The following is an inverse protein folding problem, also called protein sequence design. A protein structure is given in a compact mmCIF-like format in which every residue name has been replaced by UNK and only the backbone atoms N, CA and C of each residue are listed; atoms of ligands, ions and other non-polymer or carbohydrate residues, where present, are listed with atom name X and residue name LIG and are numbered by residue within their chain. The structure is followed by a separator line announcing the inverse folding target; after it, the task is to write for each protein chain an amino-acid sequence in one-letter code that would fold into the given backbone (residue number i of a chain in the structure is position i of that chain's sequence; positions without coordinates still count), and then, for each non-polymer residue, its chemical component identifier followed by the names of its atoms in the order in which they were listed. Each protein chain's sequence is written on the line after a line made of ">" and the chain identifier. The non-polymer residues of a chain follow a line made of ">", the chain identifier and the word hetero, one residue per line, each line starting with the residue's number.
data_IF_775628366408
#
_entry.id   IF_775628366408
#
_cell.length_a   1.000
_cell.length_b   1.000
_cell.length_c   1.000
_cell.angle_alpha   90.00
_cell.angle_beta   90.00
_cell.angle_gamma   90.00
#
_symmetry.space_group_name_H-M   'P 1'
#
loop_
_entity.id
_entity.type
_entity.pdbx_description
1 polymer ?
#
# COMPACT_ATOMS: atom_id res chain seq x y z
N UNK A 1 -2.14 14.34 9.49
CA UNK A 1 -1.91 12.76 8.26
C UNK A 1 -0.49 12.48 8.72
N UNK A 2 -0.24 11.44 8.25
CA UNK A 2 0.69 10.68 8.92
C UNK A 2 1.45 10.13 7.82
N UNK A 3 2.69 10.16 7.29
CA UNK A 3 3.36 9.43 6.19
C UNK A 3 4.22 8.93 6.30
N UNK A 4 4.76 7.93 6.02
CA UNK A 4 5.63 6.81 6.35
C UNK A 4 6.89 6.36 4.86
N UNK A 5 8.07 6.28 5.14
CA UNK A 5 8.94 6.23 3.90
C UNK A 5 9.77 5.26 4.53
N UNK A 6 10.71 3.82 3.83
CA UNK A 6 11.58 2.93 4.63
C UNK A 6 12.64 3.74 4.10
N UNK A 7 12.98 4.98 3.43
CA UNK A 7 14.07 5.36 2.36
C UNK A 7 13.91 7.07 3.30
N UNK A 8 15.50 7.18 4.09
CA UNK A 8 15.76 8.60 4.58
C UNK A 8 15.56 9.59 3.86
N UNK A 9 16.20 9.16 2.47
CA UNK A 9 16.23 10.71 1.18
C UNK A 9 14.49 10.47 1.15
N UNK A 10 13.59 9.79 0.73
CA UNK A 10 12.16 9.86 0.22
C UNK A 10 11.69 10.71 1.61
N UNK A 11 11.75 10.20 2.51
CA UNK A 11 11.39 11.26 3.66
C UNK A 11 12.30 12.58 3.78
N UNK A 12 13.00 12.78 3.46
CA UNK A 12 13.70 14.16 3.62
C UNK A 12 12.95 14.96 2.28
N UNK A 13 12.93 14.56 1.33
CA UNK A 13 12.25 14.86 0.30
C UNK A 13 10.56 15.35 0.50
N UNK A 14 10.06 14.33 0.65
CA UNK A 14 8.61 14.91 1.55
C UNK A 14 8.54 15.37 2.49
N UNK A 15 9.20 15.74 3.12
CA UNK A 15 9.19 17.06 4.08
C UNK A 15 9.52 17.87 4.01
N UNK A 16 10.15 18.43 3.02
CA UNK A 16 10.86 19.40 1.80
C UNK A 16 9.77 20.08 0.96
N UNK A 17 8.99 18.97 0.45
CA UNK A 17 8.35 19.20 -0.84
C UNK A 17 6.98 19.43 -0.04
N UNK A 18 6.22 19.44 1.63
CA UNK A 18 4.95 19.37 2.04
C UNK A 18 5.58 20.33 3.48
N UNK A 19 6.68 21.41 3.53
CA UNK A 19 7.14 22.00 4.72
C UNK A 19 6.01 22.72 5.17
N UNK A 20 5.44 23.33 4.28
CA UNK A 20 4.47 24.32 4.86
C UNK A 20 3.30 23.50 5.71
N UNK A 21 2.65 22.26 5.22
CA UNK A 21 1.77 21.25 6.32
C UNK A 21 2.45 20.87 7.21
N UNK A 22 3.91 20.15 7.41
CA UNK A 22 4.66 19.92 8.49
C UNK A 22 4.93 21.12 9.12
N UNK A 23 5.55 22.26 9.00
CA UNK A 23 5.36 23.16 9.90
C UNK A 23 3.82 24.03 10.68
N UNK A 24 2.80 23.73 9.44
CA UNK A 24 1.89 23.77 10.44
C UNK A 24 1.25 22.63 11.42
N UNK A 25 1.73 21.70 11.41
CA UNK A 25 2.13 20.09 12.59
C UNK A 25 0.27 19.78 12.04
N UNK A 26 0.04 19.78 10.30
CA UNK A 26 -0.96 18.97 9.21
C UNK A 26 -0.60 18.01 8.73
N UNK A 27 0.81 17.69 9.33
CA UNK A 27 1.51 16.38 8.26
C UNK A 27 2.41 16.16 9.49
N UNK A 28 2.54 14.89 9.38
CA UNK A 28 3.83 14.44 9.80
C UNK A 28 4.35 13.52 9.03
N UNK A 29 5.66 13.16 8.71
CA UNK A 29 6.73 12.26 7.67
C UNK A 29 7.64 11.53 8.58
N UNK A 30 7.59 10.36 8.53
CA UNK A 30 8.15 9.69 10.09
C UNK A 30 9.20 8.78 8.53
N UNK A 31 10.56 8.14 8.49
CA UNK A 31 10.99 7.16 8.55
C UNK A 31 10.79 5.65 9.10
N UNK A 32 9.88 4.83 8.41
CA UNK A 32 9.67 3.66 9.06
C UNK A 32 9.10 2.41 7.95
N UNK A 33 9.17 1.36 8.48
CA UNK A 33 8.75 0.12 7.37
C UNK A 33 7.50 -0.64 7.59
N UNK A 34 6.76 -1.13 6.53
CA UNK A 34 5.71 -1.63 6.78
C UNK A 34 5.58 -2.94 7.33
N UNK A 35 6.83 -3.24 7.51
CA UNK A 35 6.78 -4.23 8.56
C UNK A 35 7.19 -4.70 10.11
N UNK A 36 7.38 -3.41 10.43
CA UNK A 36 6.47 -2.82 11.89
C UNK A 36 6.13 -1.42 11.93
N UNK A 37 5.50 -1.09 11.73
CA UNK A 37 4.67 0.56 11.68
C UNK A 37 4.76 0.89 13.19
N UNK A 38 5.45 2.14 13.48
CA UNK A 38 5.80 2.93 14.52
C UNK A 38 4.35 3.62 15.23
N UNK A 39 3.88 2.81 15.44
CA UNK A 39 2.38 3.17 15.62
C UNK A 39 1.15 2.07 16.48
N UNK A 40 0.50 2.70 17.34
CA UNK A 40 -0.59 1.62 18.46
C UNK A 40 -1.59 0.77 17.55
N UNK A 41 -1.66 -0.31 17.94
CA UNK A 41 -2.97 -0.89 17.09
C UNK A 41 -4.27 0.19 17.24
N UNK A 42 -5.19 0.41 16.16
CA UNK A 42 -6.17 0.91 15.94
C UNK A 42 -6.16 2.74 16.32
N UNK A 43 -4.91 2.77 15.21
CA UNK A 43 -4.32 4.30 14.95
C UNK A 43 -5.53 4.89 14.07
N UNK A 44 -5.41 4.93 13.29
CA UNK A 44 -6.11 5.29 11.67
C UNK A 44 -7.70 4.64 11.54
N UNK A 45 -8.15 5.55 11.15
CA UNK A 45 -9.68 5.81 9.80
C UNK A 45 -9.19 5.17 8.70
N UNK A 46 -8.82 5.77 8.14
CA UNK A 46 -7.65 5.32 6.74
C UNK A 46 -6.45 5.33 6.61
N UNK A 47 -6.23 3.93 5.68
CA UNK A 47 -4.68 4.16 5.54
C UNK A 47 -4.77 4.02 3.75
N UNK A 48 -3.82 5.10 3.16
CA UNK A 48 -3.60 4.01 1.65
C UNK A 48 -2.04 3.57 1.43
N UNK A 49 -1.64 3.08 0.00
CA UNK A 49 -0.10 2.84 -0.52
C UNK A 49 -0.45 3.06 -1.97
N UNK A 50 -0.06 3.67 -2.37
CA UNK A 50 0.31 4.19 -3.74
C UNK A 50 1.96 3.49 -4.28
N UNK A 51 1.78 2.72 -5.70
CA UNK A 51 2.75 1.87 -5.68
C UNK A 51 4.04 1.65 -4.92
N UNK A 52 3.67 0.99 -3.80
CA UNK A 52 4.59 0.90 -2.72
C UNK A 52 4.53 -1.08 -2.69
N UNK A 53 3.40 -1.58 -2.88
CA UNK A 53 3.04 -2.97 -2.23
C UNK A 53 4.06 -3.46 -3.12
N UNK A 54 4.71 -3.81 -4.61
CA UNK A 54 5.59 -4.29 -5.14
C UNK A 54 6.53 -5.01 -4.23
N UNK A 55 7.09 -4.33 -3.76
CA UNK A 55 8.88 -3.68 -2.97
C UNK A 55 8.49 -4.79 -1.16
N UNK A 56 7.49 -4.58 -1.05
CA UNK A 56 7.05 -5.18 0.66
C UNK A 56 7.42 -6.66 0.79
N UNK A 57 8.60 -6.66 1.57
CA UNK A 57 9.73 -7.85 1.53
C UNK A 57 8.44 -9.48 2.22
N UNK A 58 7.32 -8.79 2.69
CA UNK A 58 6.42 -10.12 3.46
C UNK A 58 4.94 -9.52 3.23
N UNK A 59 4.32 -9.40 1.78
CA UNK A 59 2.82 -9.09 1.55
C UNK A 59 2.29 -9.52 2.97
N UNK A 60 2.07 -10.80 2.63
CA UNK A 60 0.70 -11.30 3.86
C UNK A 60 1.35 -11.07 5.30
N UNK A 61 2.13 -10.86 5.91
CA UNK A 61 2.53 -10.47 7.22
C UNK A 61 2.27 -8.81 7.20
N UNK A 62 2.75 -8.47 6.25
CA UNK A 62 2.89 -7.07 6.04
C UNK A 62 1.43 -6.14 5.87
N UNK A 63 0.30 -7.00 5.54
CA UNK A 63 -0.89 -6.48 5.07
C UNK A 63 -1.39 -7.18 6.90
N UNK A 64 -1.40 -7.84 7.79
CA UNK A 64 -1.43 -8.24 9.13
C UNK A 64 -0.88 -6.87 10.02
N UNK A 65 0.00 -6.33 9.50
CA UNK A 65 0.64 -5.22 10.16
C UNK A 65 0.28 -3.79 9.80
N UNK A 66 -0.38 -3.44 8.56
CA UNK A 66 -1.59 -2.25 8.33
C UNK A 66 -2.82 -2.71 8.75
N UNK A 67 -3.32 -4.02 9.02
CA UNK A 67 -4.53 -4.26 9.49
C UNK A 67 -4.27 -4.22 11.27
N UNK A 68 -3.53 -3.93 11.75
CA UNK A 68 -3.40 -3.73 13.46
C UNK A 68 -3.04 -2.71 13.48
N UNK A 69 -3.19 -1.53 12.92
CA UNK A 69 -2.85 -0.39 12.99
C UNK A 69 -4.15 0.71 12.84
N UNK A 70 -5.05 0.04 11.59
CA UNK A 70 -5.94 0.47 11.29
C UNK A 70 -7.04 0.20 12.18
N UNK A 71 -7.88 1.09 12.74
CA UNK A 71 -9.30 0.88 13.41
C UNK A 71 -10.38 -0.13 12.91
N UNK A 72 -11.07 -0.26 13.90
CA UNK A 72 -12.57 -1.43 13.43
C UNK A 72 -13.28 -0.53 12.93
N UNK A 73 -13.48 -1.27 11.27
CA UNK A 73 -14.30 -0.48 10.79
C UNK A 73 -13.19 0.61 9.72
N UNK A 74 -12.28 0.78 9.98
CA UNK A 74 -11.54 1.66 9.33
C UNK A 74 -11.27 1.02 7.97
N UNK A 75 -10.74 2.09 6.74
CA UNK A 75 -10.64 1.65 5.19
C UNK A 75 -9.15 1.50 4.92
N UNK A 76 -8.46 0.33 4.04
CA UNK A 76 -7.19 0.12 3.81
C UNK A 76 -7.75 0.56 2.11
N UNK A 77 -6.80 1.12 1.56
CA UNK A 77 -6.40 1.26 0.21
C UNK A 77 -5.11 0.95 -0.46
N UNK A 78 -5.11 0.01 -1.43
CA UNK A 78 -3.82 -0.36 -1.60
C UNK A 78 -3.73 -0.18 -3.54
N UNK A 79 -3.78 1.02 -4.05
CA UNK A 79 -3.27 1.03 -5.14
C UNK A 79 -1.45 0.81 -6.47
N UNK A 80 -2.29 0.16 -7.02
CA UNK A 80 -0.87 -0.17 -7.63
C UNK A 80 -1.62 0.19 -9.70
N UNK A 81 -0.18 0.40 -9.88
CA UNK A 81 -0.47 1.00 -11.80
C UNK A 81 -0.76 -0.24 -12.30
N UNK A 82 -0.23 -1.96 -11.78
CA UNK A 82 -0.49 -3.05 -12.70
C UNK A 82 -0.76 -3.91 -11.82
N UNK A 83 -1.33 -5.34 -12.22
CA UNK A 83 -2.05 -6.09 -11.51
C UNK A 83 -1.64 -7.08 -12.84
N UNK A 84 -1.43 -8.53 -11.77
CA UNK A 84 -1.27 -9.74 -13.14
C UNK A 84 -2.93 -10.13 -13.96
N UNK A 85 -2.89 -9.99 -15.34
CA UNK A 85 -4.17 -10.47 -15.87
C UNK A 85 -3.36 -10.84 -16.95
N UNK A 86 -4.17 -11.08 -18.22
CA UNK A 86 -3.90 -11.35 -19.23
C UNK A 86 -3.83 -10.55 -20.23
N UNK A 87 -2.71 -10.49 -21.34
CA UNK A 87 -2.79 -9.16 -22.61
C UNK A 87 -1.93 -7.86 -21.68
N UNK A 88 -1.36 -8.37 -20.55
CA UNK A 88 -0.05 -7.34 -20.13
C UNK A 88 1.38 -7.29 -20.95
N UNK A 89 1.61 -6.19 -21.30
CA UNK A 89 2.80 -6.01 -22.88
C UNK A 89 3.87 -6.53 -22.06
N UNK A 90 4.91 -7.02 -23.15
CA UNK A 90 5.85 -7.54 -23.18
C UNK A 90 7.35 -7.03 -21.98
N UNK A 91 7.25 -5.98 -22.30
CA UNK A 91 7.79 -4.27 -21.95
C UNK A 91 7.52 -4.81 -19.82
N UNK A 92 6.19 -4.86 -19.54
CA UNK A 92 5.71 -4.73 -18.05
C UNK A 92 6.17 -6.16 -17.67
N UNK A 93 6.18 -7.52 -18.24
CA UNK A 93 6.40 -8.67 -17.61
C UNK A 93 7.92 -8.66 -17.54
N UNK A 94 8.93 -8.19 -18.71
CA UNK A 94 9.81 -8.02 -18.64
C UNK A 94 10.55 -7.52 -17.34
N UNK A 95 10.07 -5.93 -16.71
CA UNK A 95 9.77 -5.49 -15.97
C UNK A 95 9.81 -5.73 -14.34
N UNK A 96 8.79 -6.55 -14.72
CA UNK A 96 8.43 -6.97 -13.18
C UNK A 96 9.50 -8.62 -12.74
N UNK A 97 9.80 -9.37 -13.82
CA UNK A 97 10.72 -10.23 -13.72
C UNK A 97 12.52 -9.72 -13.63
N UNK A 98 12.98 -8.61 -13.92
CA UNK A 98 13.94 -7.91 -13.98
C UNK A 98 14.56 -7.47 -12.91
N UNK A 99 13.01 -6.62 -12.18
CA UNK A 99 12.92 -6.23 -10.28
C UNK A 99 12.35 -7.13 -9.35
N UNK A 100 11.57 -8.24 -9.92
CA UNK A 100 11.32 -9.06 -8.65
C UNK A 100 10.18 -8.86 -8.69
N UNK A 101 9.14 -7.87 -9.38
CA UNK A 101 8.15 -7.28 -8.48
C UNK A 101 6.87 -8.25 -8.18
N UNK A 102 6.38 -8.05 -6.84
CA UNK A 102 5.05 -9.00 -6.70
C UNK A 102 4.25 -8.45 -7.31
N UNK A 103 3.81 -9.13 -8.18
CA UNK A 103 2.19 -8.66 -8.94
C UNK A 103 1.02 -9.78 -8.67
N UNK A 104 0.56 -9.78 -7.61
CA UNK A 104 -0.66 -10.77 -7.79
C UNK A 104 -2.13 -10.13 -9.09
N UNK A 105 -2.88 -11.39 -9.40
CA UNK A 105 -3.62 -11.03 -9.57
C UNK A 105 -5.21 -11.23 -8.62
N UNK A 106 -6.32 -10.57 -9.76
CA UNK A 106 -7.15 -10.20 -8.53
C UNK A 106 -7.55 -10.86 -7.13
N UNK A 107 -8.02 -11.98 -7.50
CA UNK A 107 -7.72 -13.20 -6.93
C UNK A 107 -7.00 -13.65 -5.94
N UNK A 108 -6.07 -13.61 -6.29
CA UNK A 108 -4.68 -13.53 -5.23
C UNK A 108 -4.77 -12.21 -3.96
N UNK A 109 -4.93 -10.96 -4.74
CA UNK A 109 -5.56 -10.01 -3.97
C UNK A 109 -6.27 -9.91 -2.90
N UNK A 110 -7.18 -10.32 -3.38
CA UNK A 110 -8.81 -10.71 -2.31
C UNK A 110 -8.41 -12.30 -1.81
N UNK A 111 -7.16 -12.94 -2.09
CA UNK A 111 -7.15 -14.15 -0.66
C UNK A 111 -6.28 -13.57 0.23
N UNK A 112 -5.11 -12.72 -0.03
CA UNK A 112 -4.11 -11.98 0.68
C UNK A 112 -4.65 -10.72 1.54
N UNK A 113 -5.82 -9.97 1.17
CA UNK A 113 -6.67 -9.68 2.61
C UNK A 113 -7.76 -10.41 3.78
N UNK A 114 -7.82 -11.43 2.87
CA UNK A 114 -8.96 -12.41 3.52
C UNK A 114 -8.18 -13.55 4.55
N UNK A 115 -6.85 -13.37 3.97
CA UNK A 115 -5.88 -14.48 5.44
C UNK A 115 -5.47 -13.00 5.89
N UNK A 116 -5.12 -11.91 5.58
CA UNK A 116 -4.75 -11.25 6.63
C UNK A 116 -6.08 -10.35 7.55
N UNK A 117 -7.16 -11.32 7.27
CA UNK A 117 -8.16 -10.88 8.32
C UNK A 117 -9.10 -9.65 8.22
N UNK A 118 -8.80 -9.03 6.64
CA UNK A 118 -9.79 -7.76 6.58
C UNK A 118 -11.68 -8.42 6.64
N UNK A 119 -12.92 -7.91 6.91
CA UNK A 119 -13.81 -8.81 6.78
C UNK A 119 -14.51 -7.86 5.58
N UNK A 120 -13.92 -7.20 5.09
CA UNK A 120 -14.50 -6.74 3.37
C UNK A 120 -13.29 -6.49 2.18
N UNK A 121 -13.67 -6.92 1.42
CA UNK A 121 -12.06 -6.82 0.31
C UNK A 121 -12.76 -6.49 -1.09
N UNK A 122 -13.27 -4.96 -1.90
CA UNK A 122 -13.66 -4.64 -3.01
C UNK A 122 -12.42 -4.39 -3.81
N UNK A 123 -12.62 -4.56 -4.94
CA UNK A 123 -11.48 -4.59 -5.64
C UNK A 123 -11.73 -3.15 -7.05
N UNK A 124 -11.26 -2.75 -7.21
CA UNK A 124 -11.69 -1.55 -8.30
C UNK A 124 -10.73 -1.19 -9.60
N UNK A 125 -10.86 -1.15 -10.81
CA UNK A 125 -10.13 -1.28 -11.96
C UNK A 125 -11.44 -0.68 -12.97
N UNK A 126 -10.92 -0.14 -14.19
CA UNK A 126 -11.40 0.85 -15.04
C UNK A 126 -10.67 -0.21 -16.42
N UNK A 127 -11.55 -0.08 -17.35
CA UNK A 127 -11.32 -1.00 -18.36
C UNK A 127 -10.67 -0.14 -19.39
N UNK A 128 -9.86 -0.94 -20.14
CA UNK A 128 -8.50 -0.30 -20.54
C UNK A 128 -7.70 -0.12 -20.44
N UNK A 129 -7.40 -0.18 -19.18
CA UNK A 129 -6.56 0.92 -17.98
C UNK A 129 -5.93 -1.06 -17.01
N UNK A 130 -4.63 -0.61 -16.89
CA UNK A 130 -4.00 -1.87 -15.79
C UNK A 130 -3.81 -0.96 -14.91
N UNK A 131 -4.32 -0.07 -13.82
CA UNK A 131 -4.47 -0.03 -12.61
C UNK A 131 -5.45 -1.11 -11.99
N UNK A 132 -5.05 -1.50 -10.43
CA UNK A 132 -5.92 -1.70 -9.21
C UNK A 132 -5.85 -0.58 -8.16
N UNK A 133 -6.92 -0.79 -7.79
CA UNK A 133 -7.28 -0.47 -6.15
C UNK A 133 -7.89 -1.45 -5.75
N UNK A 134 -7.23 -1.73 -4.51
CA UNK A 134 -7.94 -2.91 -3.54
C UNK A 134 -8.13 -2.32 -2.41
N UNK A 135 -9.65 -2.11 -1.58
CA UNK A 135 -9.76 -1.66 -0.66
C UNK A 135 -10.72 -2.85 0.16
N UNK A 136 -9.83 -2.14 1.36
CA UNK A 136 -10.22 -3.57 2.65
C UNK A 136 -10.52 -2.70 3.66
N UNK A 137 -11.57 -3.46 4.16
CA UNK A 137 -12.26 -2.92 5.40
C UNK A 137 -11.65 -3.62 6.69
N UNK A 138 -11.64 -3.26 7.77
CA UNK A 138 -11.40 -3.89 8.98
C UNK A 138 -12.31 -4.43 9.73
#
# INVERSE_FOLDING_TARGET
>A
LTGIDYSPVSVETSRATNAESVAAGKMEILEGSVEKLPFEAETFDKIVTVESFYFWPNPQENLKEVRRVLKTGGTFLLVADIYEKPGLPREVKDNIRKFHLFNPTMEQFKNLFREAGFAETRIHTKDGEDWICVEGTK
#
